data_IF_661657257026
#
_entry.id   IF_661657257026
#
_cell.length_a   1.000
_cell.length_b   1.000
_cell.length_c   1.000
_cell.angle_alpha   90.00
_cell.angle_beta   90.00
_cell.angle_gamma   90.00
#
_symmetry.space_group_name_H-M   'P 1'
#
loop_
_entity.id
_entity.type
_entity.pdbx_description
1 polymer ?
#
# COMPACT_ATOMS: atom_id res chain seq x y z
N UNK A 1 -0.24 -9.82 -23.66
CA UNK A 1 -0.79 -10.50 -22.24
C UNK A 1 -0.12 -9.30 -21.12
N UNK A 2 -0.17 -8.63 -20.45
CA UNK A 2 -0.10 -7.18 -19.64
C UNK A 2 -1.03 -6.88 -18.74
N UNK A 3 -2.10 -6.81 -19.53
CA UNK A 3 -3.54 -5.95 -18.85
C UNK A 3 -3.88 -6.81 -18.24
N UNK A 4 -4.13 -8.12 -18.08
CA UNK A 4 -4.41 -9.15 -17.31
C UNK A 4 -4.34 -9.17 -15.99
N UNK A 5 -3.08 -9.21 -15.83
CA UNK A 5 -2.48 -9.41 -14.18
C UNK A 5 -2.36 -8.25 -13.43
N UNK A 6 -2.58 -6.96 -14.21
CA UNK A 6 -2.74 -5.42 -13.23
C UNK A 6 -4.21 -5.46 -12.85
N UNK A 7 -5.23 -6.01 -13.81
CA UNK A 7 -6.40 -6.15 -13.75
C UNK A 7 -6.78 -7.69 -12.54
N UNK A 8 -6.61 -8.13 -12.44
CA UNK A 8 -6.18 -9.61 -11.83
C UNK A 8 -6.24 -9.17 -10.42
N UNK A 9 -4.57 -8.23 -9.82
CA UNK A 9 -4.52 -7.89 -8.89
C UNK A 9 -5.03 -6.93 -8.07
N UNK A 10 -5.64 -5.81 -9.53
CA UNK A 10 -7.03 -4.94 -8.91
C UNK A 10 -7.90 -5.71 -7.98
N UNK A 11 -8.56 -6.82 -8.53
CA UNK A 11 -9.83 -7.35 -8.44
C UNK A 11 -9.60 -8.66 -6.74
N UNK A 12 -7.77 -9.39 -6.82
CA UNK A 12 -7.73 -10.11 -5.89
C UNK A 12 -6.91 -9.90 -5.50
N UNK A 13 -6.22 -8.60 -5.16
CA UNK A 13 -5.12 -8.17 -4.96
C UNK A 13 -5.44 -7.87 -2.85
N UNK A 14 -4.67 -7.97 -1.98
CA UNK A 14 -4.71 -8.23 -0.16
C UNK A 14 -4.07 -7.08 0.23
N UNK A 15 -4.81 -6.30 1.06
CA UNK A 15 -3.97 -5.02 1.18
C UNK A 15 -2.96 -5.27 2.09
N UNK A 16 -1.68 -5.22 2.34
CA UNK A 16 -0.08 -5.44 2.56
C UNK A 16 -0.41 -5.62 4.12
N UNK A 17 -1.42 -4.72 4.70
CA UNK A 17 -1.69 -4.17 6.42
C UNK A 17 -2.41 -5.84 6.76
N UNK A 18 -3.09 -6.92 5.87
CA UNK A 18 -3.01 -7.97 5.82
C UNK A 18 -1.90 -8.90 5.99
N UNK A 19 -0.56 -8.81 5.36
CA UNK A 19 0.23 -9.33 5.06
C UNK A 19 0.59 -9.79 6.75
N UNK A 20 0.70 -9.45 7.46
CA UNK A 20 0.86 -9.70 8.98
C UNK A 20 0.02 -10.85 9.31
N UNK A 21 -1.14 -10.65 9.05
CA UNK A 21 -2.24 -11.36 9.71
C UNK A 21 -2.06 -12.86 8.57
N UNK A 22 -1.73 -12.74 7.34
CA UNK A 22 -1.64 -14.12 6.64
C UNK A 22 -0.21 -14.47 6.63
N UNK A 23 0.64 -13.79 7.99
CA UNK A 23 2.13 -14.53 8.13
C UNK A 23 2.96 -14.12 6.73
N UNK A 24 2.53 -13.62 5.81
CA UNK A 24 3.51 -13.30 4.50
C UNK A 24 4.44 -11.94 4.90
N UNK A 25 4.53 -11.88 6.57
CA UNK A 25 5.40 -10.66 6.64
C UNK A 25 6.79 -10.68 6.52
N UNK A 26 7.77 -10.14 5.39
CA UNK A 26 9.22 -10.26 4.87
C UNK A 26 9.22 -11.16 4.11
N UNK A 27 7.81 -11.36 3.05
CA UNK A 27 8.55 -12.05 2.08
C UNK A 27 8.74 -10.87 0.90
N UNK A 28 9.44 -11.57 0.37
CA UNK A 28 9.80 -10.39 -0.84
C UNK A 28 8.88 -10.69 -1.89
N UNK A 29 8.15 -9.15 -2.32
CA UNK A 29 7.16 -9.07 -2.91
C UNK A 29 7.48 -8.31 -3.97
N UNK A 30 7.85 -8.72 -5.38
CA UNK A 30 7.93 -7.80 -6.73
C UNK A 30 6.92 -6.73 -6.95
N UNK A 31 7.13 -5.91 -7.28
CA UNK A 31 6.25 -4.53 -7.91
C UNK A 31 6.25 -5.00 -9.57
N UNK A 32 4.85 -5.20 -9.55
CA UNK A 32 4.03 -5.39 -10.96
C UNK A 32 3.44 -4.09 -11.60
N UNK A 33 3.03 -2.88 -11.05
CA UNK A 33 2.26 -1.99 -10.97
C UNK A 33 1.79 -0.58 -10.30
N UNK A 34 1.33 0.55 -10.91
CA UNK A 34 0.51 1.12 -9.81
C UNK A 34 -0.88 1.73 -10.67
N UNK A 35 -1.80 1.87 -10.09
CA UNK A 35 -3.16 2.58 -10.48
C UNK A 35 -3.14 3.79 -9.83
N UNK A 36 -3.19 5.05 -10.36
CA UNK A 36 -3.87 6.32 -9.46
C UNK A 36 -5.49 6.41 -9.77
N UNK A 37 -6.34 6.37 -8.82
CA UNK A 37 -7.82 6.66 -8.63
C UNK A 37 -7.90 8.13 -7.99
N UNK A 38 -8.04 8.96 -8.83
CA UNK A 38 -7.95 10.50 -8.08
C UNK A 38 -7.25 10.80 -7.28
N UNK A 39 -7.04 11.14 -5.62
CA UNK A 39 -6.47 11.27 -4.91
C UNK A 39 -5.21 9.86 -4.09
N UNK A 40 -5.56 8.76 -4.73
CA UNK A 40 -5.44 7.78 -4.23
C UNK A 40 -4.10 7.17 -5.22
N UNK A 41 -3.28 6.62 -4.89
CA UNK A 41 -2.15 5.94 -5.38
C UNK A 41 -2.33 4.22 -4.97
N UNK A 42 -2.66 3.43 -5.76
CA UNK A 42 -2.79 1.45 -5.78
C UNK A 42 -1.42 1.12 -6.30
N UNK A 43 -0.65 0.96 -5.31
CA UNK A 43 0.29 -0.05 -5.32
C UNK A 43 0.40 -1.47 -5.51
N UNK A 44 0.31 -2.19 -6.84
CA UNK A 44 0.28 -3.41 -6.40
C UNK A 44 2.07 -4.20 -6.59
N UNK A 45 1.67 -5.17 -6.03
CA UNK A 45 3.10 -6.24 -5.79
C UNK A 45 2.57 -7.79 -6.05
N UNK A 46 3.81 -8.75 -6.28
CA UNK A 46 3.19 -9.91 -6.13
C UNK A 46 4.16 -10.77 -5.23
N UNK A 47 4.54 -11.90 -4.58
CA UNK A 47 5.26 -12.46 -3.91
C UNK A 47 5.57 -13.60 -4.72
N UNK A 48 6.45 -14.47 -4.28
CA UNK A 48 6.84 -15.45 -4.82
C UNK A 48 5.95 -16.66 -5.10
N UNK A 49 4.78 -17.06 -4.14
CA UNK A 49 4.11 -17.67 -3.70
C UNK A 49 2.64 -17.31 -4.68
N UNK A 50 3.11 -16.45 -5.83
CA UNK A 50 1.74 -15.69 -6.49
C UNK A 50 0.55 -15.47 -6.08
N UNK A 51 0.67 -14.81 -4.44
CA UNK A 51 -0.39 -13.77 -4.40
C UNK A 51 -0.65 -12.25 -4.63
N UNK A 52 -1.40 -11.59 -5.02
CA UNK A 52 -1.25 -10.55 -4.98
C UNK A 52 -1.43 -9.39 -3.88
N UNK A 53 -0.64 -8.38 -3.74
CA UNK A 53 -0.48 -7.69 -2.66
C UNK A 53 -0.77 -6.18 -3.21
N UNK A 54 -1.47 -5.09 -2.88
CA UNK A 54 -1.56 -3.57 -2.95
C UNK A 54 -1.28 -3.00 -1.42
N UNK A 55 -0.75 -1.68 -2.09
CA UNK A 55 -0.83 -0.80 -0.83
C UNK A 55 -1.15 0.71 -1.64
N UNK A 56 -1.82 1.43 -0.17
CA UNK A 56 -2.89 2.30 -0.94
C UNK A 56 -1.64 3.74 -0.44
N UNK A 57 -1.27 4.57 -1.24
CA UNK A 57 -0.98 5.63 -0.88
C UNK A 57 -1.53 6.98 -1.60
N UNK A 58 -2.27 7.98 -0.63
CA UNK A 58 -2.91 8.96 -0.79
C UNK A 58 -1.96 10.64 -0.32
N UNK A 59 -2.79 11.18 -1.62
CA UNK A 59 -2.02 12.60 -1.78
C UNK A 59 -2.77 13.56 -1.04
N UNK A 60 -2.37 13.66 -0.26
CA UNK A 60 -3.08 15.14 0.55
C UNK A 60 -3.39 15.98 -0.09
N UNK A 61 -4.32 17.32 0.38
CA UNK A 61 -3.99 18.41 -0.17
C UNK A 61 -3.10 19.19 -0.65
N UNK A 62 -2.10 19.15 0.41
CA UNK A 62 -1.02 19.60 0.69
C UNK A 62 0.01 19.15 -0.49
N UNK A 63 -0.17 18.14 -1.02
CA UNK A 63 0.90 17.16 -2.32
C UNK A 63 1.38 16.74 -1.80
N UNK A 64 1.41 16.08 -0.38
CA UNK A 64 2.51 14.98 0.11
C UNK A 64 1.93 13.63 -0.09
N UNK A 65 2.52 12.84 -0.16
CA UNK A 65 2.13 11.35 -0.85
C UNK A 65 2.45 10.37 0.72
N UNK A 66 1.27 10.09 1.71
CA UNK A 66 1.46 9.39 2.62
C UNK A 66 0.65 8.30 2.88
N UNK A 67 1.16 6.66 3.15
CA UNK A 67 0.30 5.34 3.31
C UNK A 67 -1.21 5.96 3.53
N UNK A 68 -2.05 5.08 3.49
CA UNK A 68 -3.62 5.26 3.83
C UNK A 68 -3.80 5.09 5.54
N UNK A 69 -2.93 4.46 6.11
CA UNK A 69 -3.12 4.26 7.36
C UNK A 69 -2.76 5.64 7.75
N UNK A 70 -1.59 6.42 7.58
CA UNK A 70 -1.23 7.57 8.20
C UNK A 70 -2.33 8.97 7.54
N UNK A 71 -3.02 8.35 6.44
CA UNK A 71 -4.31 9.86 5.77
C UNK A 71 -5.51 9.35 6.61
N UNK A 72 -5.51 8.05 7.04
CA UNK A 72 -6.80 7.96 7.57
C UNK A 72 -6.57 7.76 9.33
N UNK A 73 -5.61 7.62 10.12
CA UNK A 73 -5.69 7.57 11.07
C UNK A 73 -5.20 9.25 11.49
N UNK A 74 -4.53 9.88 10.59
CA UNK A 74 -3.48 11.12 11.09
C UNK A 74 -2.40 10.76 10.86
N UNK A 75 -1.40 11.51 10.82
CA UNK A 75 0.18 11.14 11.70
C UNK A 75 0.06 10.75 12.94
N UNK A 76 0.31 9.74 13.65
CA UNK A 76 0.80 9.45 14.68
C UNK A 76 2.17 11.08 15.23
N UNK A 77 1.46 11.97 15.54
CA UNK A 77 2.16 12.89 15.70
C UNK A 77 3.52 12.54 17.04
N UNK A 78 4.81 12.06 15.96
CA UNK A 78 5.82 11.64 16.69
C UNK A 78 6.14 12.53 18.40
N UNK A 79 5.55 12.12 19.28
CA UNK A 79 5.93 13.16 20.82
C UNK A 79 6.95 13.51 20.78
N UNK A 80 7.96 14.64 20.55
CA UNK A 80 8.72 15.38 20.04
C UNK A 80 9.05 15.67 21.43
N UNK A 81 9.35 14.69 22.48
CA UNK A 81 9.30 14.54 24.14
C UNK A 81 10.55 16.02 24.07
N UNK A 82 10.18 17.28 24.20
CA UNK A 82 10.94 18.24 24.51
C UNK A 82 9.96 18.70 25.96
N UNK A 83 11.27 17.64 26.74
CA UNK A 83 11.17 17.80 28.03
C UNK A 83 11.77 18.98 28.11
N UNK A 84 11.39 20.29 28.77
CA UNK A 84 12.14 21.32 29.16
C UNK A 84 12.25 21.50 30.97
#
# INVERSE_FOLDING_TARGET
MKQSELQNAWEQAYSMENMAAHEAEGRQVEYIGSASKGKRIYDFYRDDAGAYWYLVRIILVTGEVVPEQEAIFGQKKKRSGKRF
#
